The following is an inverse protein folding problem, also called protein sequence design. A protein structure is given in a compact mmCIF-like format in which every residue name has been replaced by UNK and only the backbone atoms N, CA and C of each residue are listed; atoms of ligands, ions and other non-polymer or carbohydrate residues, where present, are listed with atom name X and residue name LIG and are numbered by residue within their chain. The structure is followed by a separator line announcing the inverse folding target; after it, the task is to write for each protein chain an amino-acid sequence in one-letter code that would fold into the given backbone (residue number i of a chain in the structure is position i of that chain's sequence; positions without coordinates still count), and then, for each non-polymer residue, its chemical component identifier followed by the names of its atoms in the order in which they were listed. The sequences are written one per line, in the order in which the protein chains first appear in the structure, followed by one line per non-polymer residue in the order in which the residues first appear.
data_IF_119420317272
#
_entry.id   IF_119420317272
#
_cell.length_a   1.000
_cell.length_b   1.000
_cell.length_c   1.000
_cell.angle_alpha   90.00
_cell.angle_beta   90.00
_cell.angle_gamma   90.00
#
_symmetry.space_group_name_H-M   'P 1'
#
loop_
_entity.id
_entity.type
_entity.pdbx_description
1 polymer ?
#
# COMPACT_ATOMS: atom_id res chain seq x y z
N UNK A 1 23.86 -68.29 -4.65
CA UNK A 1 23.05 -67.66 -4.88
C UNK A 1 22.96 -66.04 -4.19
N UNK A 2 23.50 -64.96 -4.88
CA UNK A 2 23.52 -63.92 -4.83
C UNK A 2 22.37 -62.81 -4.94
N UNK A 3 21.55 -62.33 -3.86
CA UNK A 3 20.42 -61.28 -3.80
C UNK A 3 21.23 -59.75 -3.93
N UNK A 4 20.67 -59.79 -5.24
CA UNK A 4 21.22 -57.96 -5.99
C UNK A 4 19.80 -57.49 -5.02
N UNK A 5 20.09 -56.24 -4.10
CA UNK A 5 19.13 -55.57 -3.59
C UNK A 5 19.12 -54.07 -4.35
N UNK A 6 17.93 -53.74 -5.35
CA UNK A 6 17.68 -52.90 -6.27
C UNK A 6 17.42 -51.56 -4.79
N UNK A 7 18.40 -50.75 -4.53
CA UNK A 7 18.02 -49.49 -4.42
C UNK A 7 17.45 -48.76 -5.30
N UNK A 8 15.77 -48.53 -5.19
CA UNK A 8 15.08 -46.97 -5.67
C UNK A 8 15.64 -45.93 -5.19
N UNK A 9 16.12 -44.81 -5.56
CA UNK A 9 16.64 -43.89 -5.51
C UNK A 9 15.33 -42.96 -6.00
N UNK A 10 14.42 -42.78 -5.13
CA UNK A 10 13.43 -41.63 -5.31
C UNK A 10 14.27 -40.46 -5.11
N UNK A 11 13.97 -39.80 -6.39
CA UNK A 11 14.84 -38.25 -6.52
C UNK A 11 13.73 -37.16 -6.05
N UNK A 12 13.00 -36.94 -4.55
CA UNK A 12 12.01 -36.21 -4.80
C UNK A 12 13.11 -34.73 -4.58
N UNK A 13 12.54 -34.31 -6.17
CA UNK A 13 12.77 -32.89 -6.93
C UNK A 13 11.91 -32.54 -5.66
N UNK A 14 12.30 -31.35 -4.97
CA UNK A 14 11.67 -30.44 -4.71
C UNK A 14 10.71 -29.29 -5.90
N UNK A 15 9.35 -29.59 -5.67
CA UNK A 15 8.24 -28.55 -6.54
C UNK A 15 8.55 -27.33 -5.89
N UNK A 16 9.78 -26.71 -6.92
CA UNK A 16 9.56 -25.17 -7.20
C UNK A 16 8.01 -24.31 -7.40
N UNK A 17 7.29 -24.08 -6.26
CA UNK A 17 5.83 -23.24 -6.69
C UNK A 17 6.96 -22.20 -7.25
N UNK A 18 6.72 -21.48 -8.33
CA UNK A 18 6.80 -20.56 -9.34
C UNK A 18 5.62 -19.68 -8.58
N UNK A 19 5.66 -19.02 -8.08
CA UNK A 19 4.69 -17.85 -7.71
C UNK A 19 4.79 -16.66 -8.70
N UNK A 20 4.10 -17.13 -9.96
CA UNK A 20 3.50 -16.10 -11.05
C UNK A 20 2.94 -14.87 -10.33
N UNK A 21 4.11 -13.61 -10.18
CA UNK A 21 3.65 -12.37 -10.39
C UNK A 21 2.44 -12.10 -10.79
N UNK A 22 1.34 -12.33 -10.25
CA UNK A 22 0.34 -12.11 -11.43
C UNK A 22 0.50 -10.27 -12.07
N UNK A 23 0.08 -10.03 -13.12
CA UNK A 23 0.17 -8.66 -13.35
C UNK A 23 -0.88 -7.57 -12.59
N UNK A 24 -0.58 -6.54 -12.32
CA UNK A 24 -1.40 -5.33 -12.27
C UNK A 24 -2.02 -4.84 -13.58
N UNK A 25 -3.49 -4.77 -12.79
CA UNK A 25 -4.73 -4.67 -14.62
C UNK A 25 -4.75 -2.25 -14.10
N UNK A 26 -5.11 -2.69 -12.44
CA UNK A 26 -5.30 -1.26 -12.17
C UNK A 26 -5.07 -0.30 -11.25
N UNK A 27 -5.25 0.35 -10.82
CA UNK A 27 -4.75 0.70 -9.37
C UNK A 27 -5.55 2.07 -9.21
N UNK A 28 -5.71 2.02 -7.77
CA UNK A 28 -5.67 3.79 -7.11
C UNK A 28 -4.88 4.03 -6.24
N UNK A 29 -4.70 5.22 -5.97
CA UNK A 29 -3.88 6.26 -4.81
C UNK A 29 -4.69 6.68 -3.96
N UNK A 30 -3.95 6.78 -2.86
CA UNK A 30 -4.70 7.50 -2.05
C UNK A 30 -3.31 8.23 -1.37
N UNK A 31 -3.94 9.61 -0.24
CA UNK A 31 -1.93 10.18 -0.02
C UNK A 31 -2.43 10.50 1.32
N UNK A 32 -1.51 10.43 2.33
CA UNK A 32 -1.55 10.92 3.59
C UNK A 32 -1.86 12.29 4.03
N UNK A 33 -2.49 12.62 5.06
CA UNK A 33 -2.66 14.05 5.31
C UNK A 33 -1.26 14.75 5.81
N UNK A 34 -0.38 14.33 5.49
CA UNK A 34 1.16 14.60 5.77
C UNK A 34 1.86 14.93 4.38
N UNK A 35 1.28 14.11 4.00
CA UNK A 35 1.39 13.95 2.05
C UNK A 35 3.07 13.50 2.22
N UNK A 36 3.54 12.46 3.10
CA UNK A 36 4.81 11.81 3.33
C UNK A 36 4.48 10.45 3.28
N UNK A 37 3.38 9.71 3.09
CA UNK A 37 2.91 8.42 3.16
C UNK A 37 1.75 8.47 1.69
N UNK A 38 1.99 7.10 1.12
CA UNK A 38 1.12 6.71 0.09
C UNK A 38 0.45 5.60 0.14
N UNK A 39 -0.55 5.28 0.07
CA UNK A 39 -1.60 3.89 -0.25
C UNK A 39 -1.77 3.43 -1.43
N UNK A 40 -1.21 2.46 -2.28
CA UNK A 40 -2.14 2.07 -3.27
C UNK A 40 -3.05 0.91 -3.32
N UNK A 41 -4.02 1.04 -4.00
CA UNK A 41 -4.99 -0.44 -3.72
C UNK A 41 -4.59 -0.99 -5.31
N UNK A 42 -4.21 -2.38 -5.62
CA UNK A 42 -3.88 -2.90 -7.00
C UNK A 42 -5.17 -3.66 -7.33
N UNK A 43 -5.25 -3.81 -8.21
CA UNK A 43 -6.55 -4.56 -8.83
C UNK A 43 -5.58 -5.82 -9.77
N UNK A 44 -5.76 -6.89 -9.81
CA UNK A 44 -4.58 -7.93 -10.58
C UNK A 44 -5.42 -8.84 -11.65
N UNK A 45 -4.46 -9.26 -12.64
CA UNK A 45 -5.72 -9.72 -13.60
C UNK A 45 -6.27 -10.65 -13.46
N UNK A 46 -6.24 -11.78 -11.85
CA UNK A 46 -7.14 -12.54 -11.92
C UNK A 46 -8.05 -12.34 -10.54
N UNK A 47 -8.60 -11.14 -10.79
CA UNK A 47 -9.06 -10.47 -9.88
C UNK A 47 -9.06 -10.11 -8.44
N UNK A 48 -7.67 -10.44 -7.99
CA UNK A 48 -7.32 -10.68 -6.93
C UNK A 48 -6.97 -9.13 -6.44
N UNK A 49 -7.18 -8.44 -5.47
CA UNK A 49 -6.81 -7.20 -4.91
C UNK A 49 -5.57 -7.27 -3.81
N UNK A 50 -4.62 -6.40 -3.81
CA UNK A 50 -4.25 -6.34 -2.60
C UNK A 50 -4.07 -4.56 -2.35
N UNK A 51 -3.41 -4.30 -0.57
CA UNK A 51 -3.15 -3.01 -1.12
C UNK A 51 -1.34 -2.48 -0.74
N UNK A 52 -0.84 -1.86 -0.45
CA UNK A 52 0.28 -1.37 0.22
C UNK A 52 0.51 0.28 0.48
N UNK A 53 0.99 0.43 1.74
CA UNK A 53 1.60 1.72 2.23
C UNK A 53 2.82 1.72 2.21
N UNK A 54 3.23 2.99 1.43
CA UNK A 54 4.73 3.41 1.77
C UNK A 54 4.58 4.35 2.62
N UNK A 55 5.33 4.58 3.12
CA UNK A 55 6.50 5.99 4.17
C UNK A 55 7.80 5.97 3.53
N UNK A 56 7.48 7.52 2.97
CA UNK A 56 8.87 7.86 2.05
C UNK A 56 9.76 8.25 3.33
N UNK A 57 11.04 7.79 3.02
CA UNK A 57 11.82 8.41 4.04
C UNK A 57 11.83 7.84 5.23
N UNK A 58 10.93 7.16 5.56
CA UNK A 58 10.75 6.06 6.90
C UNK A 58 9.89 6.93 8.09
N UNK A 59 9.21 6.35 9.21
CA UNK A 59 8.86 6.80 9.79
C UNK A 59 8.78 5.57 11.27
N UNK A 60 9.43 6.31 11.83
CA UNK A 60 9.97 5.23 13.86
C UNK A 60 8.48 4.88 13.88
N UNK A 61 7.70 5.32 14.07
CA UNK A 61 5.88 4.69 14.54
C UNK A 61 5.58 3.99 13.35
N UNK A 62 5.98 3.97 12.35
CA UNK A 62 5.87 3.09 11.48
C UNK A 62 6.22 1.72 11.32
N UNK A 63 7.15 2.15 11.71
CA UNK A 63 8.35 0.60 11.64
C UNK A 63 8.05 0.07 13.04
N UNK A 64 8.11 0.69 14.00
CA UNK A 64 7.71 -0.05 15.65
C UNK A 64 6.39 -0.45 15.59
N UNK A 65 5.22 -0.31 15.02
CA UNK A 65 4.08 -0.79 14.75
C UNK A 65 4.18 -2.10 13.98
N UNK A 66 4.69 -1.70 12.47
CA UNK A 66 4.44 -2.62 11.23
C UNK A 66 5.48 -3.80 11.48
N UNK A 67 6.74 -3.80 11.86
CA UNK A 67 7.48 -4.82 12.64
C UNK A 67 7.78 -5.47 13.29
N UNK A 68 6.39 -6.02 13.28
CA UNK A 68 5.25 -7.25 13.66
C UNK A 68 5.17 -8.29 12.80
N UNK A 69 4.66 -9.37 13.45
CA UNK A 69 3.64 -10.21 12.10
C UNK A 69 2.29 -9.56 12.33
N UNK A 70 1.87 -9.36 11.14
CA UNK A 70 0.09 -9.49 11.42
C UNK A 70 -0.77 -9.89 12.31
N UNK A 71 -0.24 -11.29 12.96
CA UNK A 71 -1.09 -11.35 14.05
C UNK A 71 -1.51 -11.36 15.32
N UNK A 72 0.25 -10.73 15.46
CA UNK A 72 0.39 -10.31 17.08
C UNK A 72 -0.11 -8.50 16.72
N UNK A 73 -1.15 -8.10 15.68
CA UNK A 73 -1.58 -6.62 15.88
C UNK A 73 -2.95 -6.32 15.68
N UNK A 74 -3.36 -5.69 15.60
CA UNK A 74 -5.02 -4.85 15.62
C UNK A 74 -5.08 -3.91 15.17
N UNK A 75 -5.64 -3.87 13.93
CA UNK A 75 -5.92 -2.73 13.35
C UNK A 75 -7.64 -2.39 12.93
N UNK A 76 -7.81 -0.76 12.60
CA UNK A 76 -8.99 -0.04 12.21
C UNK A 76 -8.81 0.52 11.39
N UNK A 77 -10.17 0.44 10.40
CA UNK A 77 -10.24 1.34 9.38
C UNK A 77 -11.87 2.64 9.61
N UNK A 78 -11.50 3.52 10.15
CA UNK A 78 -12.16 4.36 10.41
C UNK A 78 -12.90 5.51 9.72
N UNK A 79 -13.62 6.34 9.71
CA UNK A 79 -13.95 7.59 9.47
C UNK A 79 -12.96 8.78 9.67
N UNK A 80 -12.09 9.62 9.06
CA UNK A 80 -10.82 10.43 9.28
C UNK A 80 -11.35 11.49 9.99
N UNK A 81 -12.97 11.76 10.39
CA UNK A 81 -13.07 12.82 11.18
C UNK A 81 -13.37 12.28 13.26
N UNK A 82 -13.18 11.26 13.29
CA UNK A 82 -13.06 10.56 14.09
C UNK A 82 -11.87 10.59 15.21
N UNK A 83 -10.81 10.48 14.30
CA UNK A 83 -9.27 10.17 15.46
C UNK A 83 -9.29 11.60 15.73
N UNK A 84 -8.18 12.00 17.16
CA UNK A 84 -7.97 13.13 17.85
C UNK A 84 -6.23 12.90 18.16
N UNK A 85 -5.31 13.97 17.33
CA UNK A 85 -4.28 14.07 17.24
C UNK A 85 -3.98 13.65 18.53
N UNK A 86 -2.82 12.75 19.17
CA UNK A 86 -2.34 12.24 19.99
C UNK A 86 -3.18 11.47 21.35
N UNK A 87 -4.71 11.40 21.20
CA UNK A 87 -5.42 10.37 21.69
C UNK A 87 -5.50 8.84 20.91
N UNK A 88 -4.64 8.40 21.15
CA UNK A 88 -4.83 6.63 20.40
C UNK A 88 -6.25 6.44 20.59
N UNK A 89 -7.10 6.11 21.55
CA UNK A 89 -8.36 5.25 21.28
C UNK A 89 -8.92 6.57 20.63
N UNK A 90 -9.23 7.57 20.16
CA UNK A 90 -9.70 7.77 19.21
C UNK A 90 -10.08 7.33 17.81
N UNK A 91 -8.19 7.06 17.97
CA UNK A 91 -8.17 6.10 16.41
C UNK A 91 -8.67 4.61 16.34
N UNK A 92 -8.82 4.16 17.39
CA UNK A 92 -9.51 2.85 17.19
C UNK A 92 -10.61 1.78 18.22
N UNK A 93 -11.59 2.98 17.29
CA UNK A 93 -12.97 2.38 18.02
C UNK A 93 -13.39 0.80 17.81
N UNK A 94 -13.77 0.45 18.78
CA UNK A 94 -13.84 -1.39 18.29
C UNK A 94 -15.10 -1.58 17.19
N UNK A 95 -15.98 -0.67 17.01
CA UNK A 95 -16.82 -1.06 16.10
C UNK A 95 -16.30 -0.88 14.78
N UNK A 96 -15.30 -0.72 14.37
CA UNK A 96 -13.90 -0.35 12.96
C UNK A 96 -13.09 -1.20 12.77
N UNK A 97 -12.95 -2.10 14.27
CA UNK A 97 -11.78 -2.85 14.18
C UNK A 97 -11.86 -4.05 13.10
N UNK A 98 -10.85 -4.56 12.31
CA UNK A 98 -10.97 -5.28 11.20
C UNK A 98 -10.64 -6.90 12.20
N UNK A 99 -11.62 -7.32 11.61
CA UNK A 99 -11.20 -9.14 12.33
C UNK A 99 -10.15 -9.74 11.86
N UNK A 100 -9.00 -9.15 10.29
CA UNK A 100 -8.19 -9.39 9.90
C UNK A 100 -7.45 -8.82 9.13
N UNK A 101 -6.08 -7.99 9.75
CA UNK A 101 -5.41 -7.21 8.59
C UNK A 101 -4.22 -7.50 8.50
N UNK A 102 -4.05 -8.37 7.31
CA UNK A 102 -3.05 -9.65 7.15
C UNK A 102 -1.51 -9.11 6.23
N UNK A 103 -0.65 -8.50 6.86
CA UNK A 103 0.41 -7.88 5.84
C UNK A 103 1.73 -8.24 6.22
N UNK A 104 2.52 -7.90 5.24
CA UNK A 104 3.69 -7.91 5.30
C UNK A 104 4.91 -6.61 5.42
N UNK A 105 5.42 -6.27 6.29
CA UNK A 105 6.65 -5.38 6.41
C UNK A 105 8.03 -5.33 5.86
N UNK A 106 8.50 -4.85 5.02
CA UNK A 106 9.90 -4.47 4.08
C UNK A 106 10.22 -3.15 4.30
N UNK A 107 11.55 -3.26 4.07
CA UNK A 107 12.47 -1.72 3.69
C UNK A 107 12.46 -1.74 2.07
N UNK A 108 12.37 -0.32 1.59
CA UNK A 108 12.56 0.13 -0.31
C UNK A 108 13.83 1.06 0.02
N UNK A 109 14.96 0.61 -0.16
CA UNK A 109 15.83 1.29 0.20
C UNK A 109 15.49 2.17 1.98
N UNK A 110 15.35 3.66 1.94
CA UNK A 110 15.24 4.50 3.21
C UNK A 110 13.86 4.42 3.04
N UNK A 111 12.76 4.06 2.30
CA UNK A 111 11.32 3.69 2.60
C UNK A 111 11.06 2.49 3.09
N UNK A 112 9.81 2.52 4.05
CA UNK A 112 8.97 1.64 4.31
C UNK A 112 7.54 1.47 4.20
N UNK A 113 8.05 -0.18 4.17
CA UNK A 113 6.71 -0.73 3.47
C UNK A 113 5.54 -1.64 4.28
N UNK A 114 4.38 -1.54 3.88
CA UNK A 114 3.31 -2.55 4.45
C UNK A 114 3.02 -2.86 2.87
N UNK A 115 3.13 -4.59 2.57
CA UNK A 115 2.04 -4.88 1.46
C UNK A 115 1.22 -5.49 2.35
N UNK A 116 -0.30 -5.38 2.11
CA UNK A 116 -1.28 -6.15 2.67
C UNK A 116 -2.03 -6.93 1.37
N UNK A 117 -2.49 -8.28 2.20
CA UNK A 117 -4.11 -8.99 1.30
C UNK A 117 -5.02 -9.30 2.60
N UNK A 118 -6.05 -8.25 2.96
CA UNK A 118 -6.85 -8.73 3.74
C UNK A 118 -8.36 -8.00 2.50
N UNK A 119 -9.04 -8.77 2.38
CA UNK A 119 -10.46 -8.95 1.48
C UNK A 119 -11.29 -7.61 2.70
N UNK A 120 -11.50 -7.91 3.76
CA UNK A 120 -12.42 -7.20 4.74
C UNK A 120 -12.07 -5.12 4.76
N UNK A 121 -9.99 -5.51 4.75
CA UNK A 121 -9.90 -3.94 4.62
C UNK A 121 -10.58 -2.94 3.31
N UNK A 122 -9.42 -3.97 2.49
CA UNK A 122 -9.87 -4.03 0.90
C UNK A 122 -11.09 -3.19 0.86
N UNK A 123 -12.25 -4.06 1.12
CA UNK A 123 -13.33 -3.45 1.28
C UNK A 123 -13.99 -2.02 1.49
N UNK A 124 -13.72 -2.49 2.51
CA UNK A 124 -13.99 -1.29 3.07
C UNK A 124 -12.95 0.14 2.86
N UNK A 125 -11.66 0.14 2.64
CA UNK A 125 -11.03 1.08 1.97
C UNK A 125 -11.85 1.39 0.40
N UNK A 126 -12.09 0.38 -0.09
CA UNK A 126 -12.50 0.65 -1.67
C UNK A 126 -14.00 1.45 -1.56
N UNK A 127 -15.05 1.23 -0.70
CA UNK A 127 -15.95 2.20 0.20
C UNK A 127 -15.50 3.29 0.44
N UNK A 128 -15.04 3.89 0.95
CA UNK A 128 -14.36 5.29 0.74
C UNK A 128 -13.85 5.94 -0.49
N UNK A 129 -12.81 4.71 -1.10
CA UNK A 129 -12.52 5.90 -2.11
C UNK A 129 -13.86 5.97 -3.52
N UNK A 130 -14.90 5.02 -3.48
CA UNK A 130 -16.09 5.06 -4.12
C UNK A 130 -16.58 6.30 -3.59
N UNK A 131 -17.11 6.71 -2.32
CA UNK A 131 -17.50 8.14 -1.85
C UNK A 131 -16.69 9.07 -1.55
N UNK A 132 -15.49 8.90 -2.02
CA UNK A 132 -14.59 10.27 -2.25
C UNK A 132 -14.02 10.78 -0.92
N UNK A 133 -13.89 10.01 -0.12
CA UNK A 133 -14.57 10.10 2.12
C UNK A 133 -12.79 9.99 2.18
N UNK A 134 -11.80 10.81 3.05
CA UNK A 134 -11.10 10.25 3.72
C UNK A 134 -11.05 9.34 4.93
N UNK A 135 -10.27 8.51 5.27
CA UNK A 135 -10.70 7.49 6.41
C UNK A 135 -9.31 7.48 7.01
N UNK A 136 -9.56 7.26 8.39
CA UNK A 136 -8.03 6.63 8.47
C UNK A 136 -7.80 5.61 8.80
N UNK A 137 -6.49 4.83 8.53
CA UNK A 137 -6.15 3.35 8.88
C UNK A 137 -5.23 3.49 9.98
N UNK A 138 -5.75 2.31 11.49
CA UNK A 138 -4.81 2.55 12.70
C UNK A 138 -3.97 0.91 13.13
N UNK A 139 -3.24 0.47 13.64
CA UNK A 139 -2.59 0.06 13.88
C UNK A 139 -2.04 -0.32 15.33
N UNK A 140 -2.24 -1.40 16.23
CA UNK A 140 -1.67 -1.30 17.47
C UNK A 140 -1.09 -2.39 17.73
N UNK A 141 0.22 -2.73 17.88
CA UNK A 141 1.42 -3.41 18.42
C UNK A 141 1.42 -3.63 19.81
N UNK A 142 2.17 -4.55 20.08
CA UNK A 142 2.02 -4.71 22.07
C UNK A 142 2.74 -3.65 22.53
N UNK A 143 3.52 -2.74 22.00
CA UNK A 143 4.23 -1.62 22.72
C UNK A 143 3.65 -0.13 21.73
N UNK A 144 3.40 -0.05 20.93
CA UNK A 144 3.46 0.92 20.02
C UNK A 144 2.43 1.15 19.03
N UNK A 145 1.82 2.19 18.46
CA UNK A 145 0.70 2.15 17.53
C UNK A 145 1.09 3.29 16.36
N UNK A 146 0.50 3.29 15.18
CA UNK A 146 0.57 4.17 13.88
C UNK A 146 -1.02 4.38 13.49
N UNK A 147 -1.37 5.24 13.25
CA UNK A 147 -2.22 6.30 12.17
C UNK A 147 -1.99 7.27 11.17
N UNK A 148 -2.18 6.67 10.39
CA UNK A 148 -2.59 7.58 9.06
C UNK A 148 -3.69 8.05 8.36
N UNK A 149 -4.19 8.76 8.31
CA UNK A 149 -5.32 9.32 7.54
C UNK A 149 -5.00 9.73 6.05
N UNK A 150 -5.96 8.97 5.42
CA UNK A 150 -5.38 9.08 3.34
C UNK A 150 -6.46 9.29 2.67
N UNK A 151 -6.81 10.47 2.30
CA UNK A 151 -7.75 10.66 0.89
C UNK A 151 -7.28 10.09 -0.47
N UNK A 152 -8.37 9.74 -1.01
CA UNK A 152 -8.64 9.24 -2.32
C UNK A 152 -7.96 10.47 -3.20
N UNK A 153 -7.23 9.73 -4.08
CA UNK A 153 -7.01 10.67 -5.28
C UNK A 153 -7.82 10.69 -6.51
N UNK A 154 -8.89 11.48 -7.12
CA UNK A 154 -9.99 11.62 -7.24
C UNK A 154 -9.80 12.12 -9.18
N UNK A 155 -8.77 13.17 -9.22
CA UNK A 155 -8.93 13.88 -9.90
C UNK A 155 -6.99 14.55 -10.12
N UNK A 156 -7.34 15.05 -11.42
CA UNK A 156 -6.23 16.00 -11.63
C UNK A 156 -5.45 16.69 -10.68
N UNK A 157 -6.40 17.63 -10.18
CA UNK A 157 -5.89 18.94 -9.18
C UNK A 157 -5.59 17.87 -7.96
N UNK A 158 -5.80 17.03 -7.67
CA UNK A 158 -5.56 16.30 -5.72
C UNK A 158 -4.35 15.86 -6.30
N UNK A 159 -3.65 15.55 -7.73
CA UNK A 159 -2.23 15.14 -7.67
C UNK A 159 -1.36 16.41 -7.88
N UNK A 160 -1.80 17.65 -8.38
CA UNK A 160 -1.44 18.81 -7.98
C UNK A 160 -1.11 19.23 -6.78
N UNK A 161 -2.52 19.11 -6.38
CA UNK A 161 -2.12 19.55 -4.59
C UNK A 161 -0.89 18.61 -3.76
N UNK A 162 -0.96 17.43 -4.09
CA UNK A 162 0.53 16.66 -3.41
C UNK A 162 1.92 17.00 -4.05
N UNK A 163 1.69 17.28 -5.72
CA UNK A 163 3.34 18.23 -6.32
C UNK A 163 3.53 19.51 -5.65
N UNK A 164 2.11 20.20 -4.74
CA UNK A 164 2.81 21.36 -4.35
C UNK A 164 2.97 21.56 -3.09
N UNK A 165 2.48 20.50 -1.92
CA UNK A 165 2.72 19.94 -0.99
C UNK A 165 4.33 19.16 -0.87
N UNK A 166 3.86 18.33 -1.40
CA UNK A 166 5.01 17.51 -1.20
C UNK A 166 5.81 16.77 -2.74
N UNK A 167 6.80 17.55 -3.20
CA UNK A 167 6.99 17.28 -5.02
C UNK A 167 7.59 16.04 -4.79
N UNK A 168 8.60 15.75 -3.51
CA UNK A 168 9.41 14.19 -3.55
C UNK A 168 8.26 13.38 -3.50
N UNK A 169 7.38 13.26 -2.45
CA UNK A 169 6.32 11.90 -2.69
C UNK A 169 5.39 12.15 -4.18
N UNK A 170 4.89 13.10 -4.69
CA UNK A 170 4.60 13.20 -6.50
C UNK A 170 5.32 12.50 -7.26
N UNK A 171 7.07 12.65 -6.85
CA UNK A 171 7.69 12.26 -7.73
C UNK A 171 8.20 10.52 -7.05
N UNK A 172 8.13 10.50 -6.38
CA UNK A 172 8.45 8.86 -6.24
C UNK A 172 6.50 7.86 -6.44
N UNK A 173 5.56 8.96 -6.51
CA UNK A 173 4.47 8.14 -6.87
C UNK A 173 4.38 7.76 -8.78
N UNK A 174 4.88 9.13 -9.10
CA UNK A 174 5.37 8.75 -10.45
C UNK A 174 6.22 7.70 -11.38
N UNK A 175 7.32 8.36 -10.42
CA UNK A 175 8.49 7.09 -10.73
C UNK A 175 7.70 5.38 -10.52
N UNK A 176 6.97 5.19 -9.72
CA UNK A 176 6.27 3.50 -9.67
C UNK A 176 6.20 2.54 -11.11
N UNK A 177 6.63 1.60 -11.42
CA UNK A 177 6.57 0.82 -12.05
C UNK A 177 5.04 0.79 -12.71
N UNK A 178 4.25 0.47 -11.04
CA UNK A 178 2.79 -0.08 -11.45
C UNK A 178 2.11 1.44 -11.89
N UNK A 179 2.16 2.54 -11.64
CA UNK A 179 1.44 3.97 -12.03
C UNK A 179 2.51 4.17 -13.73
N UNK A 180 3.28 3.36 -14.14
CA UNK A 180 3.57 3.70 -14.90
C UNK A 180 2.93 3.05 -16.33
N UNK A 181 3.13 1.53 -15.67
CA UNK A 181 2.55 0.34 -16.78
C UNK A 181 0.87 0.06 -16.67
N UNK A 182 0.15 0.45 -15.53
CA UNK A 182 -0.65 -0.01 -15.25
C UNK A 182 -1.84 1.52 -15.61
N UNK A 183 -3.40 1.10 -15.76
CA UNK A 183 -4.11 2.13 -15.49
C UNK A 183 -4.52 2.57 -13.76
N UNK A 184 -4.70 3.64 -13.91
CA UNK A 184 -5.53 4.19 -13.14
C UNK A 184 -6.46 4.48 -12.91
N UNK A 185 -7.49 3.99 -12.02
CA UNK A 185 -9.31 3.84 -11.88
C UNK A 185 -10.03 4.82 -11.59
N UNK A 186 -9.81 5.64 -11.21
CA UNK A 186 -10.54 6.84 -11.22
C UNK A 186 -10.22 7.80 -12.15
N UNK A 187 -8.64 8.28 -12.43
CA UNK A 187 -8.68 9.20 -13.05
C UNK A 187 -9.03 8.53 -14.93
N UNK A 188 -9.05 6.93 -15.07
CA UNK A 188 -8.84 6.55 -16.29
C UNK A 188 -7.63 6.78 -17.04
N UNK A 189 -6.54 7.27 -16.56
CA UNK A 189 -5.23 7.24 -17.70
C UNK A 189 -4.40 6.14 -17.31
N UNK A 190 -3.61 5.70 -18.65
CA UNK A 190 -2.57 4.96 -18.94
C UNK A 190 -1.49 5.40 -19.07
N UNK A 191 -0.52 5.19 -18.17
CA UNK A 191 1.08 5.76 -17.97
C UNK A 191 0.49 7.31 -17.05
N UNK A 192 0.70 7.49 -16.08
CA UNK A 192 -0.01 8.90 -15.60
C UNK A 192 1.04 9.43 -15.59
N UNK A 193 2.41 9.27 -15.59
CA UNK A 193 3.49 10.12 -15.48
C UNK A 193 3.77 11.07 -16.71
N UNK A 194 3.70 9.97 -18.15
CA UNK A 194 3.62 10.26 -19.66
C UNK A 194 2.33 11.68 -19.23
N UNK A 195 1.69 11.36 -18.73
CA UNK A 195 0.26 12.34 -18.73
C UNK A 195 0.58 13.74 -18.20
N UNK A 196 1.26 13.12 -16.93
CA UNK A 196 1.41 14.75 -15.90
C UNK A 196 2.19 15.82 -16.50
N UNK A 197 2.80 15.34 -17.40
CA UNK A 197 3.91 16.22 -18.45
C UNK A 197 3.04 17.37 -18.90
N UNK A 198 1.96 17.33 -19.75
CA UNK A 198 1.00 17.76 -20.42
C UNK A 198 0.69 18.76 -19.50
N UNK A 199 0.73 18.89 -17.72
CA UNK A 199 0.56 19.84 -17.24
C UNK A 199 1.58 21.16 -16.88
N UNK A 200 2.75 20.22 -17.52
CA UNK A 200 4.11 21.15 -17.14
C UNK A 200 4.68 20.21 -15.69
N UNK A 201 4.74 19.12 -15.43
CA UNK A 201 4.62 18.20 -14.53
C UNK A 201 5.78 16.88 -14.46
N UNK A 202 7.06 17.56 -14.34
CA UNK A 202 8.17 16.26 -15.15
C UNK A 202 9.02 16.28 -13.55
N UNK A 203 9.70 14.58 -13.64
CA UNK A 203 10.57 14.38 -12.20
C UNK A 203 11.96 14.07 -12.73
N UNK A 204 12.37 14.39 -12.30
CA UNK A 204 13.77 14.22 -12.57
C UNK A 204 14.36 12.02 -12.14
N UNK A 205 15.66 11.87 -12.49
CA UNK A 205 15.98 10.41 -11.52
C UNK A 205 16.42 11.00 -10.21
N UNK A 206 16.35 12.27 -9.67
CA UNK A 206 16.50 12.11 -8.30
C UNK A 206 15.31 12.59 -7.61
N UNK A 207 14.43 12.19 -8.22
CA UNK A 207 12.98 12.91 -7.47
C UNK A 207 12.58 14.18 -7.45
N UNK A 208 13.58 14.68 -8.50
CA UNK A 208 12.90 16.56 -8.21
C UNK A 208 11.87 16.74 -9.15
N UNK A 209 11.26 17.76 -9.01
CA UNK A 209 9.60 18.05 -10.02
C UNK A 209 10.40 19.57 -10.81
N UNK A 210 10.49 19.31 -12.03
CA UNK A 210 11.54 20.20 -13.17
C UNK A 210 10.16 21.02 -14.06
#
# INVERSE_FOLDING_TARGET
MYKILFFLILIYSPLTFATSKTSVSEYSILIDEDWSSVMFIYRNMDNDETGEIITYGGYKWFEETYNHPAHSTTSFIQPADIGIDGDMYSWMKERYQLQRFNYSFNYKGNDQVINFVSPEAIQVISGYITRSEPFSISTLSSTTWYSGTYDPIKTIDDLKVVAKNNARTFCNILSNPIVINSKNTELKINNLPQFMKTYGFECDQNLNLI
#
